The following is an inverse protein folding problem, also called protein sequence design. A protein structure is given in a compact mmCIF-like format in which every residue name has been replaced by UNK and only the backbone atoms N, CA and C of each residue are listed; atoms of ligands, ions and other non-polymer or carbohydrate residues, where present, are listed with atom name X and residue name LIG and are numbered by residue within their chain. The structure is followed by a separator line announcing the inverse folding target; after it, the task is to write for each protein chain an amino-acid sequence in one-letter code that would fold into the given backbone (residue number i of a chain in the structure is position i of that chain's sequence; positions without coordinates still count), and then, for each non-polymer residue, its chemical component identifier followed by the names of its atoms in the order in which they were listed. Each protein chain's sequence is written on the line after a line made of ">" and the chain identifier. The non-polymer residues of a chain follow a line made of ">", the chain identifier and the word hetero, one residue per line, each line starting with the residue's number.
data_IF_772615957786
#
_entry.id   IF_772615957786
#
_cell.length_a   1.000
_cell.length_b   1.000
_cell.length_c   1.000
_cell.angle_alpha   90.00
_cell.angle_beta   90.00
_cell.angle_gamma   90.00
#
_symmetry.space_group_name_H-M   'P 1'
#
loop_
_entity.id
_entity.type
_entity.pdbx_description
1 polymer ?
#
# COMPACT_ATOMS: atom_id res chain seq x y z
N UNK A 1 6.62 8.65 -4.93
CA UNK A 1 6.49 8.74 -3.41
C UNK A 1 4.90 9.32 -3.01
N UNK A 2 4.52 8.96 -1.58
CA UNK A 2 3.55 9.13 -1.09
C UNK A 2 3.35 10.57 -0.93
N UNK A 3 3.02 11.88 -1.05
CA UNK A 3 2.63 13.19 -0.07
C UNK A 3 1.09 13.53 0.58
N UNK A 4 1.14 14.40 0.71
CA UNK A 4 -0.14 15.01 2.09
C UNK A 4 -1.11 15.08 0.94
N UNK A 5 -1.17 15.44 0.08
CA UNK A 5 -1.47 16.07 -1.04
C UNK A 5 -2.45 14.74 -1.56
N UNK A 6 -2.07 13.60 -1.19
CA UNK A 6 -2.60 12.04 -2.01
C UNK A 6 -3.61 11.16 -0.99
N UNK A 7 -3.40 11.78 0.13
CA UNK A 7 -3.72 11.23 1.38
C UNK A 7 -5.14 10.54 0.99
N UNK A 8 -6.05 11.55 0.96
CA UNK A 8 -7.85 11.40 0.24
C UNK A 8 -7.91 10.87 -0.75
N UNK A 9 -6.90 10.91 -1.80
CA UNK A 9 -7.44 9.81 -3.06
C UNK A 9 -6.88 8.44 -2.40
N UNK A 10 -6.19 8.16 -1.80
CA UNK A 10 -5.20 6.78 -1.40
C UNK A 10 -6.36 6.61 -0.43
N UNK A 11 -7.11 6.64 0.34
CA UNK A 11 -8.01 6.54 1.26
C UNK A 11 -9.22 6.12 0.45
N UNK A 12 -10.05 6.80 -0.99
CA UNK A 12 -10.95 6.56 -1.69
C UNK A 12 -10.23 5.16 -2.29
N UNK A 13 -9.12 5.41 -3.00
CA UNK A 13 -8.72 4.31 -3.38
C UNK A 13 -8.64 2.81 -3.02
N UNK A 14 -8.25 3.10 -2.06
CA UNK A 14 -8.19 1.72 -0.85
C UNK A 14 -9.24 1.02 -0.43
N UNK A 15 -10.02 1.97 -0.45
CA UNK A 15 -11.57 1.34 0.48
C UNK A 15 -11.95 0.48 -1.20
N UNK A 16 -12.20 1.67 -2.38
CA UNK A 16 -12.77 1.22 -3.44
C UNK A 16 -12.35 -0.07 -4.36
N UNK A 17 -11.04 -0.35 -3.66
CA UNK A 17 -10.67 -1.78 -4.58
C UNK A 17 -10.09 -2.58 -3.56
N UNK A 18 -10.71 -2.86 -1.94
CA UNK A 18 -10.76 -3.66 -1.44
C UNK A 18 -12.36 -4.09 -1.27
N UNK A 19 -13.68 -3.01 -1.22
CA UNK A 19 -14.91 -3.19 -1.63
C UNK A 19 -15.25 -4.16 -2.95
N UNK A 20 -14.77 -3.76 -3.75
CA UNK A 20 -14.47 -4.40 -5.30
C UNK A 20 -13.61 -6.16 -4.94
N UNK A 21 -13.65 -6.61 -4.01
CA UNK A 21 -12.63 -7.84 -3.74
C UNK A 21 -13.42 -8.59 -2.55
N UNK A 22 -13.67 -9.97 -3.12
CA UNK A 22 -14.89 -10.78 -2.50
C UNK A 22 -14.61 -10.78 -0.73
N UNK A 23 -13.90 -10.20 -0.44
CA UNK A 23 -13.59 -9.99 1.11
C UNK A 23 -14.05 -8.76 1.83
N UNK A 24 -14.43 -7.59 0.92
CA UNK A 24 -14.41 -6.08 1.40
C UNK A 24 -13.31 -5.27 2.17
N UNK A 25 -14.00 -4.23 2.28
CA UNK A 25 -12.76 -3.01 2.91
C UNK A 25 -13.22 -4.32 4.38
N UNK A 26 -11.80 -4.03 5.56
CA UNK A 26 -11.65 -4.08 6.42
C UNK A 26 -11.16 -3.54 7.36
N UNK A 27 -10.13 -2.31 6.86
CA UNK A 27 -9.64 -1.28 7.77
C UNK A 27 -8.62 -1.24 6.95
N UNK A 28 -8.71 -1.28 5.68
CA UNK A 28 -6.91 -1.68 5.13
C UNK A 28 -6.40 0.04 4.70
N UNK A 29 -7.53 0.77 4.71
CA UNK A 29 -7.36 2.92 4.68
C UNK A 29 -6.56 3.39 6.00
N UNK A 30 -7.95 2.64 7.31
CA UNK A 30 -7.26 3.01 8.75
C UNK A 30 -5.69 1.95 9.14
N UNK A 31 -5.62 1.34 8.60
CA UNK A 31 -4.24 0.70 8.77
C UNK A 31 -3.11 1.65 8.19
N UNK A 32 -3.52 1.81 6.69
CA UNK A 32 -2.37 2.81 6.00
C UNK A 32 -2.35 4.17 6.91
N UNK A 33 -3.57 4.62 7.32
CA UNK A 33 -3.19 5.84 8.21
C UNK A 33 -2.32 5.61 9.66
N UNK A 34 -2.77 4.61 10.20
CA UNK A 34 -2.04 4.34 11.55
C UNK A 34 -0.53 4.10 11.30
N UNK A 35 -0.35 3.13 10.10
CA UNK A 35 1.46 3.14 9.31
C UNK A 35 2.03 4.55 9.31
N UNK A 36 1.22 5.28 8.49
CA UNK A 36 1.81 6.73 8.73
C UNK A 36 2.12 7.50 9.47
N UNK A 37 1.35 7.47 10.44
CA UNK A 37 2.13 8.03 12.14
C UNK A 37 2.70 7.18 12.64
N UNK A 38 2.82 5.90 13.40
CA UNK A 38 3.61 5.13 13.83
C UNK A 38 5.04 4.95 13.24
N UNK A 39 5.30 4.74 12.06
CA UNK A 39 5.86 4.30 11.20
C UNK A 39 7.27 4.99 10.14
N UNK A 40 7.70 5.97 11.50
CA UNK A 40 8.86 7.16 10.08
C UNK A 40 9.73 6.74 8.72
N UNK A 41 9.80 4.75 9.00
CA UNK A 41 10.33 4.06 7.79
C UNK A 41 9.89 3.80 7.53
N UNK A 42 8.04 3.84 6.83
CA UNK A 42 7.66 3.38 6.06
C UNK A 42 8.07 3.48 4.53
N UNK A 43 7.92 2.73 3.66
CA UNK A 43 8.08 3.26 2.22
C UNK A 43 6.35 3.42 1.88
N UNK A 44 5.95 4.36 1.54
CA UNK A 44 4.45 4.54 0.63
C UNK A 44 4.69 5.38 -0.60
N UNK A 45 4.91 4.86 -1.98
CA UNK A 45 4.34 4.86 -3.13
C UNK A 45 3.05 4.74 -3.68
N UNK A 46 2.83 6.02 -4.27
CA UNK A 46 1.38 5.95 -5.53
C UNK A 46 1.79 5.74 -6.51
N UNK A 47 1.04 5.74 -7.59
CA UNK A 47 1.52 5.32 -8.67
C UNK A 47 0.43 6.44 -9.23
N UNK A 48 0.69 6.90 -10.40
CA UNK A 48 -0.11 8.66 -10.79
C UNK A 48 -0.03 8.29 -12.53
N UNK A 49 -1.40 8.72 -13.10
CA UNK A 49 -1.87 8.49 -14.11
C UNK A 49 -1.67 9.94 -14.54
N UNK A 50 -1.16 10.77 -15.10
CA UNK A 50 -1.48 11.94 -14.75
C UNK A 50 -1.36 12.81 -13.63
N UNK A 51 -2.42 13.54 -12.66
CA UNK A 51 -2.66 13.82 -11.54
C UNK A 51 -3.20 12.82 -10.38
N UNK A 52 -3.92 12.17 -11.34
CA UNK A 52 -4.77 10.87 -10.85
C UNK A 52 -3.79 9.66 -10.14
N UNK A 53 -4.26 9.44 -8.75
CA UNK A 53 -3.58 8.37 -7.88
C UNK A 53 -4.35 7.05 -8.62
N UNK A 54 -3.76 6.12 -8.84
CA UNK A 54 -4.13 5.23 -9.87
C UNK A 54 -4.24 3.88 -9.01
N UNK A 55 -2.84 3.90 -8.46
CA UNK A 55 -2.26 2.96 -7.08
C UNK A 55 -1.60 3.44 -6.32
N UNK A 56 -1.46 2.42 -5.09
CA UNK A 56 -0.47 2.37 -4.21
C UNK A 56 -0.10 1.37 -3.02
N UNK A 57 0.72 1.67 -2.96
CA UNK A 57 1.46 0.82 -1.93
C UNK A 57 2.38 1.06 -0.47
N UNK A 58 1.85 0.76 0.47
CA UNK A 58 2.84 0.98 2.50
C UNK A 58 3.47 -0.73 2.02
N UNK A 59 4.65 -0.10 2.43
CA UNK A 59 5.89 -1.12 3.04
C UNK A 59 6.02 -0.27 4.95
N UNK A 60 5.99 -1.32 5.15
CA UNK A 60 6.94 -0.98 6.62
C UNK A 60 7.70 -2.38 7.30
N UNK A 61 8.18 -1.94 8.28
CA UNK A 61 9.57 -2.44 8.69
C UNK A 61 8.55 -3.95 9.48
N UNK A 62 9.27 -4.77 9.53
CA UNK A 62 8.78 -6.11 10.47
C UNK A 62 9.77 -7.02 11.16
N UNK A 63 9.35 -7.70 11.83
CA UNK A 63 10.24 -8.55 12.42
C UNK A 63 9.42 -10.08 12.52
N UNK A 64 10.14 -10.90 11.66
CA UNK A 64 9.69 -12.38 11.08
C UNK A 64 10.23 -13.14 12.92
N UNK A 65 10.26 -13.67 13.66
CA UNK A 65 10.06 -14.98 14.33
C UNK A 65 10.31 -15.72 13.86
N UNK A 66 11.21 -17.05 14.08
CA UNK A 66 11.58 -18.37 14.00
C UNK A 66 12.06 -18.65 14.89
N UNK A 67 11.69 -20.22 15.40
CA UNK A 67 12.12 -20.78 16.53
C UNK A 67 13.83 -20.31 17.11
N UNK A 68 14.37 -20.49 16.34
CA UNK A 68 15.57 -19.84 16.57
C UNK A 68 16.28 -18.86 16.31
N UNK A 69 15.70 -18.24 16.22
CA UNK A 69 16.20 -16.77 14.86
C UNK A 69 14.82 -16.27 14.71
N UNK A 70 15.50 -14.74 14.59
CA UNK A 70 14.86 -13.24 14.70
C UNK A 70 15.17 -12.73 12.92
N UNK A 71 14.31 -12.26 12.21
CA UNK A 71 14.57 -11.71 10.66
C UNK A 71 13.98 -10.82 10.66
N UNK A 72 14.45 -9.27 10.22
CA UNK A 72 14.21 -7.90 9.77
C UNK A 72 13.97 -7.92 8.49
N UNK A 73 12.74 -7.47 8.13
CA UNK A 73 12.54 -7.42 6.65
C UNK A 73 11.72 -6.51 6.25
N UNK A 74 10.70 -6.00 5.53
CA UNK A 74 9.58 -5.22 5.34
C UNK A 74 8.32 -5.57 5.14
N UNK A 75 7.34 -5.38 5.64
CA UNK A 75 6.18 -5.99 5.33
C UNK A 75 5.01 -5.27 4.19
N UNK A 76 5.33 -5.98 3.47
CA UNK A 76 4.23 -4.90 1.69
C UNK A 76 3.35 -5.27 2.23
N UNK A 77 2.38 -4.26 2.55
CA UNK A 77 0.79 -4.10 2.51
C UNK A 77 0.31 -3.25 3.79
N UNK A 78 -1.34 -2.79 3.14
CA UNK A 78 -1.92 -2.90 2.28
C UNK A 78 -1.43 -2.18 0.66
N UNK A 79 -1.74 -2.94 -0.66
CA UNK A 79 -1.40 -2.43 -2.20
C UNK A 79 -3.33 -2.67 -2.60
N UNK A 80 -3.12 -1.38 -3.40
CA UNK A 80 -4.41 -0.74 -3.83
C UNK A 80 -4.50 -0.35 -5.31
N UNK A 81 -4.93 -0.88 -6.34
CA UNK A 81 -5.30 -0.48 -7.66
C UNK A 81 -6.39 -0.30 -8.08
N UNK A 82 -6.69 0.72 -8.89
CA UNK A 82 -7.63 1.22 -9.38
C UNK A 82 -8.50 0.27 -10.11
N UNK A 83 -9.94 -0.30 -9.53
CA UNK A 83 -10.95 -1.72 -10.03
C UNK A 83 -10.78 -1.87 -11.32
N UNK A 84 -10.62 -0.76 -12.31
CA UNK A 84 -10.87 -0.62 -13.49
C UNK A 84 -9.55 -0.73 -14.37
N UNK A 85 -8.42 -0.31 -13.63
CA UNK A 85 -7.32 -0.48 -14.00
C UNK A 85 -5.85 -1.51 -13.47
N UNK A 86 -7.15 -2.63 -12.71
CA UNK A 86 -6.48 -3.94 -12.20
C UNK A 86 -6.18 -5.02 -13.55
N UNK A 87 -5.06 -5.72 -13.29
CA UNK A 87 -4.52 -6.99 -14.01
C UNK A 87 -3.87 -6.05 -15.20
N UNK A 88 -3.37 -5.35 -15.36
CA UNK A 88 -2.37 -4.08 -16.04
C UNK A 88 -1.18 -3.83 -16.08
N UNK A 89 -0.80 -4.08 -15.09
CA UNK A 89 0.52 -4.28 -14.34
C UNK A 89 0.49 -2.85 -13.31
N UNK A 90 -0.23 -2.57 -13.08
CA UNK A 90 0.24 -1.58 -11.98
C UNK A 90 0.77 -1.29 -10.82
N UNK A 91 -0.20 -2.67 -10.11
CA UNK A 91 0.80 -3.13 -8.78
C UNK A 91 1.90 -4.39 -9.19
N UNK A 92 2.46 -4.55 -10.38
CA UNK A 92 3.68 -5.09 -10.02
C UNK A 92 4.66 -4.29 -10.23
N UNK A 93 4.41 -3.05 -10.79
CA UNK A 93 5.51 -1.96 -11.17
C UNK A 93 5.53 -1.71 -9.57
N UNK A 94 4.74 -0.58 -8.82
CA UNK A 94 4.08 -0.66 -7.52
C UNK A 94 5.65 -1.33 -6.13
N UNK A 95 5.17 -2.80 -6.30
CA UNK A 95 5.79 -3.85 -6.06
C UNK A 95 7.45 -3.49 -6.08
N UNK A 96 7.52 -4.26 -7.30
CA UNK A 96 9.41 -3.66 -7.85
C UNK A 96 9.72 -2.26 -7.48
N UNK A 97 9.20 -1.57 -7.45
CA UNK A 97 9.43 0.15 -7.03
C UNK A 97 9.64 0.01 -5.28
N UNK A 98 9.49 -0.82 -4.85
CA UNK A 98 9.39 -1.13 -3.38
C UNK A 98 10.79 -1.63 -2.84
N UNK A 99 11.06 -2.70 -3.71
CA UNK A 99 12.34 -3.60 -3.58
C UNK A 99 13.47 -3.11 -4.14
N UNK A 100 13.54 -2.04 -5.11
CA UNK A 100 14.57 -1.42 -6.00
C UNK A 100 15.02 -0.15 -5.05
#
# INVERSE_FOLDING_TARGET
>A
MEQSCHYDSVQQLTVSAFEASKLGHQGESELIEALRDICERAISLVALDDRQVIGHVIASPAVIHCADSERSGLAIGPMAVMPSLQRRGVGSQLVRAVLE
#
